data_IF_096913165340
#
_entry.id   IF_096913165340
#
_cell.length_a   1.000
_cell.length_b   1.000
_cell.length_c   1.000
_cell.angle_alpha   90.00
_cell.angle_beta   90.00
_cell.angle_gamma   90.00
#
_symmetry.space_group_name_H-M   'P 1'
#
loop_
_entity.id
_entity.type
_entity.pdbx_description
1 polymer ?
#
# COMPACT_ATOMS: atom_id res chain seq x y z
N UNK A 1 17.74 -30.83 -10.61
CA UNK A 1 17.44 -29.37 -11.28
C UNK A 1 16.54 -28.89 -9.60
N UNK A 2 16.56 -28.06 -8.90
CA UNK A 2 15.40 -27.87 -7.93
C UNK A 2 14.22 -27.04 -8.80
N UNK A 3 13.07 -27.53 -8.47
CA UNK A 3 11.65 -27.02 -8.64
C UNK A 3 11.81 -25.93 -7.54
N UNK A 4 12.28 -24.88 -7.12
CA UNK A 4 12.08 -24.21 -6.20
C UNK A 4 10.28 -23.32 -6.06
N UNK A 5 8.98 -24.36 -6.26
CA UNK A 5 8.11 -23.97 -6.49
C UNK A 5 7.50 -22.38 -5.27
N UNK A 6 8.02 -21.60 -6.15
CA UNK A 6 7.13 -20.31 -5.33
C UNK A 6 5.74 -20.42 -4.52
N UNK A 7 5.71 -20.44 -3.60
CA UNK A 7 4.32 -20.85 -2.81
C UNK A 7 3.33 -19.53 -3.67
N UNK A 8 2.47 -19.71 -4.30
CA UNK A 8 1.66 -18.76 -5.20
C UNK A 8 0.65 -17.81 -4.15
N UNK A 9 0.84 -17.91 -2.81
CA UNK A 9 0.41 -17.04 -2.06
C UNK A 9 0.97 -15.83 -1.37
N UNK A 10 2.08 -15.44 -1.92
CA UNK A 10 2.22 -13.88 -1.76
C UNK A 10 2.10 -12.77 -2.32
N UNK A 11 1.10 -13.09 -3.82
CA UNK A 11 0.65 -11.76 -4.23
C UNK A 11 -0.67 -11.92 -3.82
N UNK A 12 -1.23 -12.59 -2.86
CA UNK A 12 -2.99 -12.64 -2.62
C UNK A 12 -3.60 -11.45 -1.13
N UNK A 13 -3.96 -9.96 -1.64
CA UNK A 13 -4.24 -9.55 -0.23
C UNK A 13 -4.73 -10.43 0.77
N UNK A 14 -4.27 -10.29 2.09
CA UNK A 14 -5.51 -11.02 2.95
C UNK A 14 -6.53 -10.63 2.60
N UNK A 15 -7.69 -11.67 2.81
CA UNK A 15 -9.08 -11.28 3.06
C UNK A 15 -9.69 -11.73 4.07
N UNK A 16 -10.72 -10.96 4.93
CA UNK A 16 -11.67 -11.57 5.99
C UNK A 16 -13.01 -12.15 5.28
N UNK A 17 -13.35 -13.27 4.97
CA UNK A 17 -14.10 -13.16 4.32
C UNK A 17 -14.36 -12.70 2.94
N UNK A 18 -15.36 -12.32 2.56
CA UNK A 18 -15.60 -11.50 1.53
C UNK A 18 -14.98 -10.43 1.01
N UNK A 19 -14.73 -9.55 2.30
CA UNK A 19 -13.85 -7.84 2.36
C UNK A 19 -12.26 -8.25 2.28
N UNK A 20 -11.72 -7.27 1.82
CA UNK A 20 -10.19 -7.19 1.85
C UNK A 20 -10.12 -6.52 2.88
N UNK A 21 -8.93 -6.85 3.55
CA UNK A 21 -8.03 -6.21 4.83
C UNK A 21 -8.08 -4.54 5.02
N UNK A 22 -8.13 -4.13 3.06
CA UNK A 22 -8.33 -2.60 3.46
C UNK A 22 -9.94 -2.28 3.66
N UNK A 23 -10.61 -3.16 2.88
CA UNK A 23 -11.82 -2.37 2.83
C UNK A 23 -12.53 -2.61 4.43
N UNK A 24 -11.71 -3.23 5.09
CA UNK A 24 -12.27 -3.89 6.63
C UNK A 24 -12.07 -2.53 7.67
N UNK A 25 -10.43 -2.52 6.92
CA UNK A 25 -9.98 -0.88 7.66
C UNK A 25 -11.10 -0.06 7.79
N UNK A 26 -11.39 0.62 6.50
CA UNK A 26 -12.28 1.74 6.23
C UNK A 26 -13.24 1.34 6.77
N UNK A 27 -14.16 0.28 6.80
CA UNK A 27 -15.12 0.38 7.21
C UNK A 27 -15.35 0.67 8.71
N UNK A 28 -14.31 0.15 8.93
CA UNK A 28 -13.86 0.41 10.95
C UNK A 28 -13.71 2.24 11.49
N UNK A 29 -13.35 3.11 10.09
CA UNK A 29 -13.18 4.08 10.42
C UNK A 29 -13.82 5.13 9.91
N UNK A 30 -15.00 4.18 8.70
CA UNK A 30 -16.19 5.15 8.20
C UNK A 30 -17.23 4.68 9.72
N UNK A 31 -17.50 3.94 9.99
CA UNK A 31 -18.40 3.25 11.34
C UNK A 31 -18.20 4.65 12.62
N UNK A 32 -16.33 4.97 12.87
CA UNK A 32 -16.33 6.24 13.71
C UNK A 32 -16.48 6.90 13.36
N UNK A 33 -16.40 7.38 11.89
CA UNK A 33 -17.00 8.72 11.99
C UNK A 33 -18.22 8.86 11.59
N UNK A 34 -18.91 7.85 11.58
CA UNK A 34 -20.53 8.19 11.79
C UNK A 34 -21.12 8.07 13.24
N UNK A 35 -20.04 7.34 14.05
CA UNK A 35 -20.62 7.73 15.83
C UNK A 35 -19.98 8.79 16.21
N UNK A 36 -18.89 9.69 15.42
CA UNK A 36 -18.53 10.62 16.04
C UNK A 36 -19.62 11.54 15.63
N UNK A 37 -20.13 11.85 14.20
CA UNK A 37 -21.23 12.88 13.67
C UNK A 37 -22.78 12.28 14.51
N UNK A 38 -22.90 11.30 15.01
CA UNK A 38 -23.91 11.01 15.56
C UNK A 38 -23.76 11.48 17.00
N UNK A 39 -22.75 11.29 17.90
CA UNK A 39 -22.30 12.10 19.23
C UNK A 39 -22.15 13.53 18.60
N UNK A 40 -21.75 14.16 18.63
CA UNK A 40 -21.48 15.36 18.37
C UNK A 40 -22.35 16.30 17.56
N UNK A 41 -23.53 16.03 16.73
CA UNK A 41 -24.10 17.12 16.08
C UNK A 41 -25.53 17.00 16.83
N UNK A 42 -26.21 17.86 16.70
CA UNK A 42 -27.49 17.78 16.88
C UNK A 42 -28.29 16.68 17.11
N UNK A 43 -28.86 16.23 17.58
CA UNK A 43 -29.91 14.99 17.34
C UNK A 43 -30.56 15.13 15.75
N UNK A 44 -31.18 16.35 15.47
CA UNK A 44 -32.09 16.59 13.96
C UNK A 44 -31.24 15.94 12.99
N UNK A 45 -30.18 17.15 12.85
CA UNK A 45 -29.56 17.04 11.48
C UNK A 45 -28.44 15.68 12.01
N UNK A 46 -28.27 15.10 12.89
CA UNK A 46 -27.29 14.20 12.48
C UNK A 46 -27.60 12.93 11.97
N UNK A 47 -28.71 12.75 12.75
CA UNK A 47 -29.48 11.32 11.32
C UNK A 47 -29.20 11.50 10.01
N UNK A 48 -29.60 12.69 9.46
CA UNK A 48 -30.07 12.21 7.79
C UNK A 48 -28.62 12.88 7.54
N UNK A 49 -27.01 13.67 8.34
CA UNK A 49 -26.45 13.57 7.21
C UNK A 49 -25.29 12.71 7.75
N UNK A 50 -25.14 11.65 8.54
CA UNK A 50 -24.67 10.44 9.09
C UNK A 50 -25.44 9.25 8.29
N UNK A 51 -26.48 9.66 7.47
CA UNK A 51 -26.69 8.59 6.24
C UNK A 51 -26.30 8.54 5.14
N UNK A 52 -26.37 10.37 4.94
CA UNK A 52 -25.49 10.37 3.25
C UNK A 52 -23.54 9.81 3.45
N UNK A 53 -23.32 10.06 4.44
CA UNK A 53 -21.65 10.04 5.15
C UNK A 53 -22.25 8.70 5.02
N UNK A 54 -22.78 7.97 5.42
CA UNK A 54 -22.39 6.39 5.29
C UNK A 54 -22.56 5.94 3.81
N UNK A 55 -23.80 6.56 2.90
CA UNK A 55 -23.85 5.74 1.94
C UNK A 55 -22.59 5.90 0.96
N UNK A 56 -22.15 7.89 1.03
CA UNK A 56 -20.91 7.74 0.18
C UNK A 56 -19.55 6.84 1.12
N UNK A 57 -19.81 6.35 1.77
CA UNK A 57 -18.21 5.96 2.22
C UNK A 57 -18.45 4.52 2.27
N UNK A 58 -19.33 3.91 2.00
CA UNK A 58 -19.69 2.57 1.73
C UNK A 58 -19.53 2.31 0.19
N UNK A 59 -19.89 3.27 -0.87
CA UNK A 59 -19.93 3.65 -2.01
C UNK A 59 -18.20 3.74 -2.48
N UNK A 60 -17.48 4.43 -1.93
CA UNK A 60 -15.95 4.76 -1.58
C UNK A 60 -15.26 3.32 -1.62
N UNK A 61 -15.78 2.45 -0.93
CA UNK A 61 -15.12 1.34 -0.15
C UNK A 61 -15.31 0.41 -1.20
N UNK A 62 -16.46 0.33 -1.80
CA UNK A 62 -16.92 -1.23 -2.58
C UNK A 62 -17.27 -0.73 -4.19
N UNK A 63 -16.92 0.93 -4.15
CA UNK A 63 -17.52 0.83 -5.55
C UNK A 63 -16.28 1.08 -6.65
N UNK A 64 -16.15 0.77 -7.87
CA UNK A 64 -14.95 0.71 -8.61
C UNK A 64 -15.61 1.31 -9.84
N UNK A 65 -14.56 2.55 -10.29
CA UNK A 65 -14.82 3.45 -11.22
C UNK A 65 -13.61 2.56 -12.00
N UNK A 66 -13.76 2.44 -13.45
CA UNK A 66 -12.72 1.90 -14.38
C UNK A 66 -12.24 0.58 -14.09
N UNK A 67 -12.61 -0.27 -13.12
CA UNK A 67 -11.88 -1.12 -12.95
C UNK A 67 -11.06 -0.68 -11.50
N UNK A 68 -10.65 0.32 -11.12
CA UNK A 68 -9.80 0.70 -10.36
C UNK A 68 -11.19 0.59 -8.58
N UNK A 69 -10.51 0.47 -7.63
CA UNK A 69 -11.16 0.74 -6.55
C UNK A 69 -10.89 2.37 -5.94
N UNK A 70 -12.58 3.05 -6.03
CA UNK A 70 -12.71 4.03 -6.00
C UNK A 70 -12.13 5.13 -4.93
N UNK A 71 -11.86 4.21 -3.63
CA UNK A 71 -10.84 5.13 -2.53
C UNK A 71 -9.39 5.14 -3.55
N UNK A 72 -8.74 4.20 -4.27
CA UNK A 72 -7.63 4.42 -5.00
C UNK A 72 -7.81 5.84 -6.00
N UNK A 73 -8.83 5.34 -7.07
CA UNK A 73 -9.29 6.46 -7.58
C UNK A 73 -9.28 7.78 -7.09
N UNK A 74 -9.46 7.90 -5.69
CA UNK A 74 -9.91 9.40 -4.91
C UNK A 74 -8.67 10.16 -4.26
N UNK A 75 -7.33 8.98 -3.72
CA UNK A 75 -5.91 9.12 -3.51
C UNK A 75 -5.41 10.11 -4.87
N UNK A 76 -5.84 9.13 -5.82
CA UNK A 76 -4.46 9.71 -6.89
C UNK A 76 -5.39 10.87 -7.73
N UNK A 77 -6.73 11.56 -7.37
CA UNK A 77 -7.47 12.35 -7.81
C UNK A 77 -6.85 13.74 -6.78
N UNK A 78 -6.93 13.59 -5.28
CA UNK A 78 -6.34 14.50 -4.43
C UNK A 78 -4.90 14.52 -4.90
N UNK A 79 -4.05 13.27 -5.18
CA UNK A 79 -2.71 13.84 -5.46
C UNK A 79 -2.55 14.74 -6.43
N UNK A 80 -3.35 14.39 -7.52
CA UNK A 80 -2.70 15.26 -9.09
C UNK A 80 -3.48 16.72 -8.34
N UNK A 81 -4.40 17.29 -7.78
CA UNK A 81 -4.83 18.24 -7.81
C UNK A 81 -3.64 19.08 -6.50
N UNK A 82 -3.43 18.52 -5.76
CA UNK A 82 -2.37 18.68 -4.85
C UNK A 82 -1.68 18.86 -5.20
N UNK A 83 -0.50 18.05 -6.55
CA UNK A 83 0.39 18.25 -7.19
C UNK A 83 0.68 19.56 -7.94
N UNK A 84 1.90 20.13 -7.90
CA UNK A 84 2.37 21.12 -8.75
C UNK A 84 1.90 20.66 -10.23
N UNK A 85 1.74 21.98 -10.78
CA UNK A 85 1.21 21.50 -12.51
C UNK A 85 2.65 22.08 -13.21
N UNK A 86 3.41 21.05 -13.13
CA UNK A 86 4.95 21.15 -13.80
C UNK A 86 4.52 20.99 -15.65
N UNK A 87 4.04 22.43 -16.06
CA UNK A 87 4.38 22.61 -17.48
C UNK A 87 5.49 22.86 -18.04
N UNK A 88 5.81 21.83 -18.60
CA UNK A 88 6.78 21.68 -19.40
C UNK A 88 6.80 22.30 -20.80
N UNK A 89 7.55 23.45 -20.71
CA UNK A 89 7.70 23.76 -22.36
C UNK A 89 9.22 24.06 -22.68
N UNK A 90 9.37 23.29 -23.45
CA UNK A 90 10.80 23.62 -24.36
C UNK A 90 12.25 23.41 -23.35
N UNK A 91 12.70 22.27 -23.53
CA UNK A 91 14.17 22.23 -22.82
C UNK A 91 14.36 21.23 -21.81
N UNK A 92 15.38 20.11 -21.85
CA UNK A 92 15.67 19.07 -21.14
C UNK A 92 15.11 18.52 -20.11
N UNK A 93 14.60 17.13 -20.27
CA UNK A 93 14.23 16.34 -19.35
C UNK A 93 15.15 16.55 -18.24
N UNK A 94 14.51 16.88 -17.30
CA UNK A 94 15.28 16.83 -15.89
C UNK A 94 13.99 15.61 -15.50
N UNK A 95 15.23 14.10 -15.40
CA UNK A 95 14.11 13.00 -14.65
C UNK A 95 14.33 14.30 -12.98
N UNK A 96 12.89 14.20 -12.98
CA UNK A 96 12.62 14.50 -11.23
C UNK A 96 12.65 12.98 -11.07
N UNK A 97 13.61 12.88 -9.84
CA UNK A 97 13.88 11.41 -9.24
C UNK A 97 12.28 11.97 -8.05
N UNK A 98 11.52 11.13 -8.83
CA UNK A 98 10.10 10.81 -7.94
C UNK A 98 10.63 10.11 -6.82
N UNK A 99 10.40 10.67 -5.84
CA UNK A 99 11.13 10.34 -4.58
C UNK A 99 10.76 8.89 -3.93
N UNK A 100 11.33 8.14 -4.31
CA UNK A 100 11.16 6.77 -3.77
C UNK A 100 10.00 6.58 -2.98
N UNK A 101 8.98 5.81 -3.38
CA UNK A 101 7.57 4.99 -2.34
C UNK A 101 8.88 4.95 -0.77
N UNK A 102 8.58 5.12 0.21
CA UNK A 102 9.22 4.95 1.38
C UNK A 102 9.90 3.28 1.77
N UNK A 103 10.30 2.77 1.22
CA UNK A 103 11.28 2.04 1.28
C UNK A 103 12.48 2.29 2.36
N UNK A 104 12.36 2.75 3.15
CA UNK A 104 13.29 3.34 3.89
C UNK A 104 12.33 3.07 5.69
N UNK A 105 12.66 1.83 6.05
CA UNK A 105 12.27 1.46 7.25
C UNK A 105 12.57 0.09 7.18
N UNK A 106 12.49 -0.82 6.43
CA UNK A 106 12.31 -2.21 6.31
C UNK A 106 14.59 -2.68 6.25
N UNK A 107 15.01 -1.65 5.74
CA UNK A 107 16.77 -1.91 5.73
C UNK A 107 17.72 -1.74 7.13
N UNK A 108 17.30 -2.03 7.78
CA UNK A 108 18.43 -2.44 9.35
C UNK A 108 17.61 -3.59 10.05
N UNK A 109 18.10 -5.04 9.18
CA UNK A 109 18.19 -6.06 9.83
C UNK A 109 19.12 -6.81 9.01
N UNK A 110 20.42 -6.95 9.13
CA UNK A 110 21.47 -7.16 8.44
C UNK A 110 21.38 -8.66 8.11
N UNK A 111 21.43 -9.11 6.93
CA UNK A 111 21.15 -10.52 6.90
C UNK A 111 23.18 -10.76 6.54
N UNK A 112 23.24 -11.38 7.34
CA UNK A 112 24.90 -11.94 7.82
C UNK A 112 24.91 -13.04 6.79
N UNK A 113 25.26 -13.17 5.18
CA UNK A 113 25.73 -14.36 4.38
C UNK A 113 26.75 -15.19 5.38
N UNK A 114 26.60 -16.34 6.22
CA UNK A 114 27.37 -17.00 6.62
C UNK A 114 27.75 -18.00 5.63
N UNK A 115 27.56 -17.83 4.51
CA UNK A 115 28.27 -18.47 2.75
C UNK A 115 29.44 -18.38 2.22
N UNK A 116 29.73 -17.48 2.42
CA UNK A 116 31.37 -16.67 1.29
C UNK A 116 32.51 -17.31 2.38
N UNK A 117 32.50 -17.81 3.84
CA UNK A 117 33.37 -18.11 4.81
C UNK A 117 33.90 -19.57 3.97
N UNK A 118 32.76 -20.56 4.22
CA UNK A 118 32.82 -21.91 4.13
C UNK A 118 33.02 -22.07 2.33
N UNK A 119 32.97 -21.15 1.23
CA UNK A 119 33.48 -21.54 -0.16
C UNK A 119 34.98 -20.67 0.28
N UNK A 120 35.55 -20.38 0.48
CA UNK A 120 36.72 -19.56 0.95
C UNK A 120 37.52 -20.64 1.03
N UNK A 121 37.04 -21.38 2.25
CA UNK A 121 37.76 -22.47 3.25
C UNK A 121 37.90 -23.73 2.55
N UNK A 122 37.17 -23.86 1.31
CA UNK A 122 37.33 -24.88 0.36
C UNK A 122 38.02 -24.69 -0.81
N UNK A 123 38.20 -23.35 -1.23
CA UNK A 123 39.11 -23.79 -2.33
C UNK A 123 40.47 -23.30 -1.57
N UNK A 124 40.91 -23.01 -1.09
CA UNK A 124 41.75 -23.05 0.07
C UNK A 124 42.58 -24.42 0.53
N UNK A 125 41.66 -25.36 0.81
CA UNK A 125 41.79 -26.25 1.01
C UNK A 125 42.46 -27.71 -0.13
N UNK A 126 41.63 -27.44 -1.04
CA UNK A 126 41.93 -27.52 -2.39
C UNK A 126 43.49 -27.38 -2.96
N UNK A 127 43.85 -25.97 -2.70
CA UNK A 127 44.95 -25.38 -3.88
C UNK A 127 45.97 -25.73 -2.44
N UNK A 128 45.85 -25.79 -1.16
CA UNK A 128 46.91 -26.28 -0.58
C UNK A 128 46.80 -27.94 -0.14
N UNK A 129 46.37 -28.74 -1.27
CA UNK A 129 46.67 -29.88 -1.00
C UNK A 129 47.42 -30.41 -2.70
N UNK A 130 48.75 -30.82 -2.15
CA UNK A 130 49.61 -31.19 -3.20
C UNK A 130 50.00 -32.45 -2.18
#
# INVERSE_FOLDING_TARGET
MPLVNLPQFTEIEPKIGPVTLKQFVFLVILGLICFLIFTRLHSFFSRPFAFIVFLVGVFLIFGKIEGMNAFFFLSLQLKSILSPKILFWGGKKKSFILKEVEIKKAEKEKIKTKGESSLKNLVLKVLTKK
#
